data_IF_123060784360
#
_entry.id   IF_123060784360
#
_cell.length_a   1.000
_cell.length_b   1.000
_cell.length_c   1.000
_cell.angle_alpha   90.00
_cell.angle_beta   90.00
_cell.angle_gamma   90.00
#
_symmetry.space_group_name_H-M   'P 1'
#
loop_
_entity.id
_entity.type
_entity.pdbx_description
1 polymer ?
#
# COMPACT_ATOMS: atom_id res chain seq x y z
N UNK A 1 -37.25 19.68 8.50
CA UNK A 1 -38.07 21.32 7.56
C UNK A 1 -37.64 22.34 6.56
N UNK A 2 -38.04 22.15 5.70
CA UNK A 2 -37.37 23.45 4.85
C UNK A 2 -38.08 24.77 5.50
N UNK A 3 -37.64 25.74 6.42
CA UNK A 3 -38.30 26.64 7.01
C UNK A 3 -38.89 27.84 5.90
N UNK A 4 -38.17 28.28 4.59
CA UNK A 4 -38.05 29.29 4.32
C UNK A 4 -38.99 29.00 2.80
N UNK A 5 -39.97 29.39 2.46
CA UNK A 5 -40.81 29.52 1.07
C UNK A 5 -39.58 30.43 -0.29
N UNK A 6 -38.72 30.83 0.48
CA UNK A 6 -37.65 31.36 -0.80
C UNK A 6 -36.50 30.70 -0.63
N UNK A 7 -36.45 29.77 -0.05
CA UNK A 7 -35.43 28.77 -0.34
C UNK A 7 -35.14 27.94 -1.83
N UNK A 8 -33.90 27.51 -2.47
CA UNK A 8 -33.28 27.07 -3.48
C UNK A 8 -32.46 26.05 -3.01
N UNK A 9 -32.19 25.02 -3.84
CA UNK A 9 -30.95 24.46 -3.43
C UNK A 9 -29.72 24.81 -3.77
N UNK A 10 -29.02 25.76 -4.01
CA UNK A 10 -27.97 26.92 -3.00
C UNK A 10 -28.06 27.45 -1.47
N UNK A 11 -29.46 27.58 -1.03
CA UNK A 11 -29.47 28.10 0.23
C UNK A 11 -30.58 27.56 0.78
N UNK A 12 -30.84 26.38 0.68
CA UNK A 12 -32.24 25.16 1.09
C UNK A 12 -31.57 24.39 2.47
N UNK A 13 -32.69 23.69 2.86
CA UNK A 13 -31.76 22.65 4.12
C UNK A 13 -31.10 21.75 4.12
N UNK A 14 -30.10 21.41 4.22
CA UNK A 14 -29.01 20.47 4.44
C UNK A 14 -29.36 19.57 5.45
N UNK A 15 -29.60 17.80 4.56
CA UNK A 15 -29.75 16.66 5.08
C UNK A 15 -28.35 15.56 4.80
N UNK A 16 -27.84 15.46 6.25
CA UNK A 16 -26.78 14.09 5.95
C UNK A 16 -27.86 12.63 5.77
N UNK A 17 -27.62 12.14 4.50
CA UNK A 17 -28.26 10.90 4.61
C UNK A 17 -26.91 9.75 4.69
N UNK A 18 -27.18 8.37 4.48
CA UNK A 18 -26.33 7.51 4.26
C UNK A 18 -25.01 7.71 3.45
N UNK A 19 -24.69 8.09 1.93
CA UNK A 19 -24.23 7.70 1.11
C UNK A 19 -23.49 9.41 0.67
N UNK A 20 -24.73 10.17 1.13
CA UNK A 20 -24.14 12.03 1.13
C UNK A 20 -25.26 12.24 1.40
N UNK A 21 -25.09 14.40 1.51
CA UNK A 21 -25.94 15.15 1.61
C UNK A 21 -26.53 15.79 0.72
N UNK A 22 -27.82 15.84 0.65
CA UNK A 22 -29.16 16.83 0.32
C UNK A 22 -29.15 17.62 0.55
N UNK A 23 -28.83 19.04 0.22
CA UNK A 23 -29.42 20.67 0.35
C UNK A 23 -30.92 20.80 -0.59
N UNK A 24 -32.09 20.69 0.14
CA UNK A 24 -33.52 20.70 -0.56
C UNK A 24 -33.77 22.09 -0.25
N UNK A 25 -34.50 22.75 -1.26
CA UNK A 25 -34.88 24.30 -1.33
C UNK A 25 -36.76 24.55 -1.27
N UNK A 26 -37.34 25.02 -0.77
CA UNK A 26 -38.83 24.90 -0.71
C UNK A 26 -39.16 25.23 -1.85
N UNK A 27 -38.68 25.63 -3.22
CA UNK A 27 -39.30 25.80 -4.38
C UNK A 27 -38.92 24.22 -4.78
N UNK A 28 -38.58 23.18 -4.21
CA UNK A 28 -38.70 21.80 -4.90
C UNK A 28 -36.83 21.80 -5.87
N UNK A 29 -36.43 22.56 -5.68
CA UNK A 29 -35.20 22.41 -6.36
C UNK A 29 -34.08 21.51 -5.51
N UNK A 30 -33.13 20.80 -5.72
CA UNK A 30 -32.28 19.95 -4.64
C UNK A 30 -31.14 19.34 -5.58
N UNK A 31 -29.77 19.59 -4.63
CA UNK A 31 -28.44 18.93 -4.72
C UNK A 31 -28.36 17.97 -3.99
N UNK A 32 -27.29 17.23 -4.31
CA UNK A 32 -27.03 15.68 -3.58
C UNK A 32 -25.73 15.75 -3.94
N UNK A 33 -24.44 15.45 -3.02
CA UNK A 33 -23.40 15.37 -2.94
C UNK A 33 -22.96 13.91 -1.95
N UNK A 34 -22.42 12.99 -2.77
CA UNK A 34 -22.21 11.91 -2.28
C UNK A 34 -20.24 12.24 -1.75
N UNK A 35 -20.67 12.17 -0.90
CA UNK A 35 -19.36 12.19 0.33
C UNK A 35 -18.99 11.51 1.24
N UNK A 36 -19.52 10.54 1.62
CA UNK A 36 -19.32 10.05 2.97
C UNK A 36 -18.55 8.97 2.71
N UNK A 37 -17.95 8.51 3.73
CA UNK A 37 -16.76 6.83 3.82
C UNK A 37 -17.92 5.57 3.41
N UNK A 38 -19.25 6.06 3.91
CA UNK A 38 -19.73 4.62 3.20
C UNK A 38 -20.23 4.73 1.34
N UNK A 39 -20.33 6.11 0.89
CA UNK A 39 -20.58 5.95 -0.44
C UNK A 39 -18.68 5.45 -1.23
N UNK A 40 -17.76 5.69 -0.41
CA UNK A 40 -16.43 5.56 -0.83
C UNK A 40 -16.14 4.25 -0.76
N UNK A 41 -16.95 3.35 0.15
CA UNK A 41 -17.02 1.87 0.16
C UNK A 41 -17.91 1.44 -0.80
N UNK A 42 -18.61 1.90 -1.64
CA UNK A 42 -18.84 1.17 -2.78
C UNK A 42 -18.20 0.88 -4.08
N UNK A 43 -18.58 -0.80 -4.08
CA UNK A 43 -17.29 -1.39 -5.21
C UNK A 43 -17.79 -0.49 -6.62
N UNK A 44 -16.58 -0.98 -7.80
CA UNK A 44 -17.16 0.04 -9.33
C UNK A 44 -18.60 -0.65 -9.44
N UNK A 45 -19.30 0.18 -10.15
CA UNK A 45 -20.38 0.08 -10.18
C UNK A 45 -21.52 -0.99 -9.57
N UNK A 46 -21.10 -0.85 -7.96
CA UNK A 46 -22.10 -1.26 -7.16
C UNK A 46 -22.87 0.12 -7.55
N UNK A 47 -24.59 -0.40 -6.92
CA UNK A 47 -25.64 0.75 -6.21
C UNK A 47 -25.91 0.45 -5.22
N UNK A 48 -26.65 1.92 -4.05
CA UNK A 48 -27.44 1.85 -2.59
C UNK A 48 -27.77 3.13 -3.15
N UNK A 49 -29.46 3.01 -2.42
CA UNK A 49 -30.22 3.84 -2.39
C UNK A 49 -29.85 4.84 -1.55
N UNK A 50 -30.07 5.94 -1.53
CA UNK A 50 -30.28 7.02 0.17
C UNK A 50 -31.39 7.55 -0.04
N UNK A 51 -31.99 7.96 0.80
CA UNK A 51 -33.39 8.25 0.86
C UNK A 51 -33.92 8.99 2.30
N UNK A 52 -34.70 10.24 1.71
CA UNK A 52 -35.04 11.21 2.22
C UNK A 52 -36.38 11.71 2.22
N UNK A 53 -37.42 11.52 3.09
CA UNK A 53 -38.80 11.63 3.61
C UNK A 53 -39.00 13.48 3.64
N UNK A 54 -39.75 13.94 2.53
CA UNK A 54 -40.07 15.50 2.77
C UNK A 54 -41.26 15.48 2.55
N UNK A 55 -42.18 16.15 3.15
CA UNK A 55 -43.42 16.94 3.59
C UNK A 55 -43.65 18.22 2.55
N UNK A 56 -44.84 18.16 1.83
CA UNK A 56 -45.19 19.30 1.21
C UNK A 56 -46.75 20.00 1.84
N UNK A 57 -46.57 21.45 1.97
CA UNK A 57 -47.82 22.38 2.58
C UNK A 57 -48.27 23.35 1.40
N UNK A 58 -49.78 23.14 1.46
CA UNK A 58 -50.30 24.13 0.91
C UNK A 58 -50.47 25.39 1.37
N UNK A 59 -50.04 25.62 2.62
CA UNK A 59 -50.08 26.90 3.35
C UNK A 59 -50.82 27.30 3.95
N UNK A 60 -52.28 26.50 3.53
CA UNK A 60 -53.67 26.75 4.45
C UNK A 60 -54.13 25.29 5.49
N UNK A 61 -53.21 24.88 5.94
CA UNK A 61 -53.33 23.76 6.75
C UNK A 61 -52.95 22.06 5.97
N UNK A 62 -53.11 22.16 4.83
CA UNK A 62 -52.96 20.58 3.96
C UNK A 62 -51.74 20.07 4.25
N UNK A 63 -51.30 19.30 4.19
CA UNK A 63 -49.86 18.61 4.31
C UNK A 63 -50.09 17.00 3.64
N UNK A 64 -48.69 16.93 3.03
CA UNK A 64 -48.64 15.05 2.17
C UNK A 64 -46.85 15.08 2.09
N UNK A 65 -46.74 13.62 2.17
CA UNK A 65 -45.59 13.61 2.86
C UNK A 65 -44.72 12.25 1.61
N UNK A 66 -43.86 12.83 0.65
CA UNK A 66 -42.99 11.44 -0.08
C UNK A 66 -41.37 11.49 0.12
N UNK A 67 -41.01 10.39 -0.71
CA UNK A 67 -40.13 10.00 -0.49
C UNK A 67 -39.46 10.42 -1.80
N UNK A 68 -37.55 10.96 -1.59
CA UNK A 68 -36.93 10.98 -2.44
C UNK A 68 -35.80 10.31 -2.49
N UNK A 69 -35.48 9.28 -3.65
CA UNK A 69 -34.44 8.24 -3.29
C UNK A 69 -33.82 8.93 -4.54
N UNK A 70 -32.16 8.80 -3.81
CA UNK A 70 -31.21 8.85 -4.85
C UNK A 70 -30.61 7.46 -4.83
N UNK A 71 -29.74 7.05 -6.50
CA UNK A 71 -29.43 6.13 -6.35
C UNK A 71 -27.49 6.39 -6.54
N UNK A 72 -27.06 6.06 -5.53
CA UNK A 72 -25.35 6.25 -5.73
C UNK A 72 -24.75 5.21 -5.83
N UNK A 73 -24.21 5.30 -7.33
CA UNK A 73 -23.21 4.48 -7.83
C UNK A 73 -21.91 4.60 -7.72
N UNK A 74 -21.15 3.52 -6.88
CA UNK A 74 -19.46 3.37 -6.77
C UNK A 74 -18.60 3.52 -7.87
N UNK A 75 -17.79 3.87 -7.55
CA UNK A 75 -16.32 3.89 -8.54
C UNK A 75 -15.09 3.46 -8.03
N UNK A 76 -14.24 2.78 -9.15
CA UNK A 76 -12.81 2.42 -8.04
C UNK A 76 -12.69 3.82 -7.51
N UNK A 77 -12.21 3.22 -5.93
CA UNK A 77 -10.87 3.99 -5.20
C UNK A 77 -9.44 3.54 -6.16
N UNK A 78 -8.53 3.92 -5.76
CA UNK A 78 -7.49 3.56 -5.68
C UNK A 78 -6.66 2.93 -4.27
N UNK A 79 -6.00 1.97 -3.96
CA UNK A 79 -5.29 1.32 -2.86
C UNK A 79 -4.35 2.77 -2.50
N UNK A 80 -3.84 2.76 -1.11
CA UNK A 80 -3.19 3.50 -0.19
C UNK A 80 -2.06 2.77 -0.12
N UNK A 81 -1.05 2.90 -0.67
CA UNK A 81 0.48 2.11 -0.44
C UNK A 81 0.89 2.38 1.05
N UNK A 82 1.65 2.13 2.29
CA UNK A 82 2.42 2.89 3.03
C UNK A 82 3.79 2.13 2.94
N UNK A 83 5.38 2.83 3.70
CA UNK A 83 6.40 2.28 3.10
C UNK A 83 6.59 1.68 4.33
N UNK A 84 7.21 0.75 4.16
CA UNK A 84 7.77 -0.67 5.31
C UNK A 84 8.96 -0.27 5.32
N UNK A 85 9.30 -1.32 6.63
CA UNK A 85 11.08 -1.73 6.92
C UNK A 85 11.19 -3.02 7.68
N UNK A 86 12.33 -3.41 7.22
CA UNK A 86 13.22 -4.77 8.11
C UNK A 86 14.39 -4.65 8.15
N UNK A 87 15.11 -5.21 8.98
CA UNK A 87 16.15 -5.07 9.37
C UNK A 87 16.88 -6.88 9.66
N UNK A 88 18.50 -6.97 9.21
CA UNK A 88 18.79 -8.02 8.88
C UNK A 88 20.27 -8.16 9.46
N UNK A 89 21.00 -8.72 10.03
CA UNK A 89 22.30 -8.97 9.66
C UNK A 89 23.09 -9.24 8.90
N UNK A 90 24.33 -8.67 7.89
CA UNK A 90 25.08 -8.97 7.43
C UNK A 90 25.16 -11.31 7.43
N UNK A 91 25.21 -11.49 5.80
CA UNK A 91 25.12 -13.23 6.03
C UNK A 91 23.92 -13.67 6.62
N UNK A 92 22.74 -13.45 7.24
CA UNK A 92 21.55 -13.63 7.35
C UNK A 92 20.24 -13.36 6.33
N UNK A 93 19.40 -13.75 6.59
CA UNK A 93 18.26 -13.91 5.66
C UNK A 93 16.92 -13.87 6.42
N UNK A 94 16.45 -12.27 6.28
CA UNK A 94 15.19 -12.00 6.87
C UNK A 94 13.93 -13.13 5.96
N UNK A 95 12.90 -13.09 6.40
CA UNK A 95 11.95 -13.85 6.07
C UNK A 95 10.66 -13.24 6.22
N UNK A 96 9.57 -13.16 5.86
CA UNK A 96 8.99 -12.48 6.22
C UNK A 96 7.66 -13.53 5.37
N UNK A 97 6.90 -15.01 6.05
CA UNK A 97 6.18 -15.47 5.12
C UNK A 97 4.75 -15.68 5.51
N UNK A 98 4.39 -14.83 6.41
CA UNK A 98 2.98 -14.43 6.74
C UNK A 98 2.73 -12.90 6.11
N UNK A 99 1.47 -13.30 5.59
CA UNK A 99 0.99 -11.79 4.78
C UNK A 99 0.70 -11.28 5.85
N UNK A 100 0.12 -11.31 7.19
CA UNK A 100 -0.14 -10.22 7.84
C UNK A 100 1.08 -9.21 8.39
N UNK A 101 2.23 -9.69 8.52
CA UNK A 101 3.48 -8.56 8.62
C UNK A 101 3.67 -8.69 7.14
N UNK A 102 3.32 -8.75 5.99
CA UNK A 102 3.91 -8.84 4.30
C UNK A 102 3.81 -7.11 4.43
N UNK A 103 4.39 -6.63 3.09
CA UNK A 103 4.19 -5.12 2.82
C UNK A 103 3.08 -4.95 2.60
N UNK A 104 1.90 -5.54 2.40
CA UNK A 104 0.32 -5.51 1.80
C UNK A 104 -0.48 -5.32 3.00
N UNK A 105 -0.67 -6.23 3.95
CA UNK A 105 -1.70 -6.47 5.25
C UNK A 105 -1.04 -5.98 6.30
N UNK A 106 0.16 -5.37 6.71
CA UNK A 106 0.26 -4.84 7.34
C UNK A 106 0.06 -3.48 7.89
N UNK A 107 -0.28 -2.59 6.48
CA UNK A 107 -0.51 -1.06 6.85
C UNK A 107 -1.29 -0.88 5.32
N UNK A 108 -1.39 -1.19 3.96
CA UNK A 108 -1.93 -0.26 3.14
C UNK A 108 -3.44 -0.81 3.27
N UNK A 109 -4.15 -0.06 2.42
CA UNK A 109 -5.58 0.06 2.74
C UNK A 109 -5.96 0.13 0.93
N UNK A 110 -7.81 -0.29 1.09
CA UNK A 110 -7.93 0.29 0.55
C UNK A 110 -9.93 0.92 0.88
N UNK A 111 -10.36 2.31 0.15
CA UNK A 111 -11.66 2.19 0.23
C UNK A 111 -12.62 1.74 -0.02
N UNK A 112 -12.52 0.98 -1.10
CA UNK A 112 -13.95 0.12 -1.98
C UNK A 112 -13.88 -0.95 -0.78
N UNK A 113 -15.13 -1.38 -0.41
CA UNK A 113 -15.22 -2.41 0.67
C UNK A 113 -15.03 -3.92 0.36
N UNK A 114 -14.70 -4.49 -0.86
CA UNK A 114 -14.17 -5.88 -1.23
C UNK A 114 -12.71 -5.93 -1.51
N UNK A 115 -12.37 -4.40 -1.80
CA UNK A 115 -10.93 -4.32 -1.76
C UNK A 115 -10.05 -4.19 -0.58
N UNK A 116 -9.75 -5.41 0.59
CA UNK A 116 -9.19 -5.57 1.35
C UNK A 116 -7.87 -5.73 1.55
N UNK A 117 -7.04 -5.35 2.19
CA UNK A 117 -6.05 -5.74 2.24
C UNK A 117 -4.84 -7.14 1.90
N UNK A 118 -6.26 -8.10 1.47
CA UNK A 118 -5.80 -9.67 1.28
C UNK A 118 -6.64 -9.68 -0.33
N UNK A 119 -6.92 -8.99 -0.82
CA UNK A 119 -7.30 -9.04 -2.08
C UNK A 119 -6.14 -7.72 -3.02
N UNK A 120 -5.36 -7.17 -2.22
CA UNK A 120 -4.16 -6.46 -2.81
C UNK A 120 -3.12 -7.10 -2.89
N UNK A 121 -2.57 -6.98 -4.35
CA UNK A 121 -1.45 -7.54 -4.97
C UNK A 121 -0.38 -6.84 -5.37
N UNK A 122 0.79 -7.05 -4.87
CA UNK A 122 2.31 -6.66 -5.52
C UNK A 122 2.35 -6.93 -7.11
N UNK A 123 2.26 -6.00 -8.04
CA UNK A 123 2.18 -5.96 -9.46
C UNK A 123 3.34 -6.04 -10.20
N UNK A 124 4.42 -4.84 -9.57
CA UNK A 124 5.58 -4.96 -9.27
C UNK A 124 6.98 -4.75 -8.81
N UNK A 125 8.01 -4.39 -9.07
CA UNK A 125 9.00 -4.41 -7.72
C UNK A 125 10.32 -3.69 -8.54
N UNK A 126 11.13 -3.25 -8.21
CA UNK A 126 12.47 -2.54 -8.30
C UNK A 126 13.33 -2.55 -7.43
N UNK A 127 14.69 -1.98 -7.38
CA UNK A 127 15.63 -1.08 -6.37
C UNK A 127 15.18 0.29 -6.91
N UNK A 128 15.05 1.02 -5.69
CA UNK A 128 14.23 2.48 -5.67
C UNK A 128 15.60 3.16 -6.55
N UNK A 129 14.32 3.55 -7.56
CA UNK A 129 15.42 4.45 -8.88
C UNK A 129 15.76 3.49 -10.20
N UNK A 130 14.92 2.16 -10.30
CA UNK A 130 15.22 1.35 -11.06
C UNK A 130 14.71 0.96 -12.09
N UNK A 131 14.73 -0.35 -12.91
CA UNK A 131 13.60 -0.03 -13.54
C UNK A 131 12.92 -1.49 -13.18
N UNK A 132 11.51 -1.75 -13.36
CA UNK A 132 10.53 -2.33 -12.61
C UNK A 132 10.86 -3.70 -12.52
N UNK A 133 10.59 -4.56 -12.20
CA UNK A 133 10.18 -6.15 -12.76
C UNK A 133 9.01 -6.42 -12.25
N UNK A 134 8.33 -7.09 -12.87
CA UNK A 134 6.52 -7.57 -13.07
C UNK A 134 6.48 -8.85 -11.84
N UNK A 135 5.74 -9.01 -10.41
CA UNK A 135 5.37 -10.06 -9.78
C UNK A 135 4.00 -10.53 -10.57
N UNK A 136 4.57 -12.31 -10.77
CA UNK A 136 3.12 -13.06 -10.69
C UNK A 136 2.11 -13.04 -9.79
N UNK A 137 1.20 -12.47 -9.92
CA UNK A 137 -0.16 -12.91 -9.60
C UNK A 137 -0.25 -14.92 -8.92
N UNK A 138 -0.64 -14.35 -7.30
CA UNK A 138 -0.60 -16.28 -7.01
C UNK A 138 0.96 -16.57 -6.18
N UNK A 139 2.24 -15.24 -5.95
CA UNK A 139 3.08 -15.82 -5.75
C UNK A 139 3.30 -15.56 -4.15
N UNK A 140 4.27 -15.83 -3.59
CA UNK A 140 4.79 -15.79 -1.95
C UNK A 140 6.60 -15.61 -2.03
N UNK A 141 6.69 -15.33 -1.15
CA UNK A 141 8.42 -15.02 -0.94
C UNK A 141 9.09 -16.14 -1.37
N UNK A 142 8.54 -17.29 -1.55
CA UNK A 142 9.10 -18.56 -1.76
C UNK A 142 9.34 -18.44 -3.32
N UNK A 143 8.39 -18.24 -4.63
CA UNK A 143 8.69 -18.45 -5.35
C UNK A 143 8.06 -17.04 -6.27
N UNK A 144 8.36 -15.79 -5.69
CA UNK A 144 8.49 -14.46 -5.53
C UNK A 144 9.05 -13.78 -6.97
N UNK A 145 9.50 -12.83 -7.24
CA UNK A 145 10.30 -12.19 -8.26
C UNK A 145 11.45 -11.72 -7.15
N UNK A 146 12.71 -11.60 -7.86
CA UNK A 146 14.06 -11.71 -6.86
C UNK A 146 14.53 -10.01 -7.52
N UNK A 147 14.85 -9.05 -7.05
CA UNK A 147 15.75 -8.14 -7.55
C UNK A 147 16.97 -7.89 -6.47
N UNK A 148 17.99 -7.40 -7.02
CA UNK A 148 19.46 -7.56 -6.39
C UNK A 148 19.32 -6.02 -6.30
N UNK A 149 19.54 -5.75 -4.60
CA UNK A 149 19.82 -4.21 -4.39
C UNK A 149 21.73 -4.21 -4.15
N UNK A 150 21.77 -3.43 -3.40
CA UNK A 150 23.78 -2.69 -3.12
C UNK A 150 24.15 -3.93 -2.01
N UNK A 151 23.36 -4.39 -0.93
CA UNK A 151 23.62 -5.09 -0.12
C UNK A 151 22.76 -6.71 -0.24
N UNK A 152 22.19 -7.19 -0.60
CA UNK A 152 21.10 -8.24 -0.95
C UNK A 152 20.09 -8.63 -1.60
N UNK A 153 19.80 -9.61 -2.24
CA UNK A 153 18.57 -9.60 -2.70
C UNK A 153 17.23 -10.11 -2.38
N UNK A 154 16.40 -8.79 -2.07
CA UNK A 154 14.71 -9.43 -2.10
C UNK A 154 14.54 -9.81 -3.04
N UNK A 155 13.23 -11.08 -2.80
CA UNK A 155 12.75 -11.88 -3.31
C UNK A 155 11.04 -11.87 -2.79
N UNK A 156 10.13 -11.02 -3.21
CA UNK A 156 8.56 -10.67 -3.17
C UNK A 156 7.70 -11.61 -3.86
N UNK A 157 6.67 -11.82 -3.08
CA UNK A 157 5.67 -12.39 -3.66
C UNK A 157 4.41 -11.31 -4.07
N UNK A 158 3.33 -12.17 -4.85
CA UNK A 158 2.15 -10.79 -5.21
C UNK A 158 0.80 -10.56 -3.75
N UNK A 159 1.50 -11.82 -3.01
CA UNK A 159 1.00 -11.73 -1.63
C UNK A 159 1.28 -10.79 -0.34
N UNK A 160 2.25 -10.09 -0.96
CA UNK A 160 3.61 -9.24 -0.17
C UNK A 160 4.25 -9.76 0.49
N UNK A 161 4.60 -11.05 0.78
CA UNK A 161 5.57 -12.15 1.41
C UNK A 161 6.76 -11.86 0.98
N UNK A 162 7.98 -11.64 1.70
CA UNK A 162 8.82 -11.32 1.42
C UNK A 162 10.27 -12.14 1.99
N UNK A 163 11.05 -12.13 1.03
CA UNK A 163 12.47 -12.97 2.03
C UNK A 163 13.71 -12.10 1.22
N UNK A 164 14.87 -11.79 2.39
CA UNK A 164 16.08 -10.65 1.47
C UNK A 164 17.32 -11.44 1.88
N UNK A 165 18.35 -12.30 1.65
CA UNK A 165 19.54 -12.88 1.81
C UNK A 165 20.05 -11.32 1.34
N UNK A 166 20.80 -11.00 2.74
CA UNK A 166 22.59 -10.47 2.40
C UNK A 166 23.63 -11.13 2.05
N UNK A 167 23.31 -10.91 0.74
CA UNK A 167 24.48 -11.77 0.20
C UNK A 167 25.26 -11.57 -0.69
N UNK A 168 25.49 -10.58 -0.96
CA UNK A 168 26.37 -9.43 -1.84
C UNK A 168 27.98 -8.60 -1.01
N UNK A 169 29.25 -8.44 -1.90
CA UNK A 169 29.92 -8.54 -0.82
C UNK A 169 30.31 -6.72 -0.40
N UNK A 170 29.41 -5.78 -0.47
CA UNK A 170 28.97 -5.21 0.22
C UNK A 170 28.25 -5.06 1.13
N UNK A 171 27.73 -5.68 1.87
CA UNK A 171 26.97 -6.29 2.72
C UNK A 171 28.12 -6.67 3.98
N UNK A 172 29.49 -7.68 3.33
CA UNK A 172 30.51 -8.20 4.47
C UNK A 172 31.77 -7.22 4.54
N UNK A 173 31.13 -6.11 3.89
CA UNK A 173 32.36 -4.89 4.62
C UNK A 173 31.62 -3.90 5.36
N UNK A 174 30.47 -4.27 5.69
CA UNK A 174 30.03 -3.22 6.81
C UNK A 174 31.02 -3.59 8.23
N UNK A 175 31.44 -2.58 9.25
CA UNK A 175 31.76 -3.34 10.44
C UNK A 175 30.94 -3.39 11.28
N UNK A 176 31.41 -3.93 12.43
CA UNK A 176 30.47 -4.60 13.46
C UNK A 176 29.78 -3.59 14.09
N UNK A 177 28.22 -3.50 14.00
CA UNK A 177 27.19 -2.88 14.56
C UNK A 177 27.18 -1.49 13.50
N UNK A 178 27.58 -1.03 12.26
CA UNK A 178 27.13 -0.41 11.01
C UNK A 178 26.22 -0.70 10.41
N UNK A 179 25.34 -0.31 9.83
CA UNK A 179 23.69 -0.13 9.75
C UNK A 179 23.78 0.52 8.01
N UNK A 180 23.66 0.20 6.96
CA UNK A 180 23.37 0.44 5.95
C UNK A 180 22.17 0.04 4.93
N UNK A 181 21.31 0.92 4.57
CA UNK A 181 19.86 1.19 3.92
C UNK A 181 19.63 0.03 2.83
N UNK A 182 19.05 -0.98 2.37
CA UNK A 182 18.67 -1.27 1.04
C UNK A 182 17.20 -0.84 0.71
N UNK A 183 17.17 -0.53 -0.37
CA UNK A 183 15.39 -0.02 -0.60
C UNK A 183 15.24 0.05 -1.70
N UNK A 184 13.94 -0.93 -2.10
CA UNK A 184 13.11 -1.23 -2.92
C UNK A 184 11.71 -0.48 -2.90
N UNK A 185 10.96 -0.10 -4.55
CA UNK A 185 9.92 -0.08 -4.53
C UNK A 185 9.16 -0.17 -5.37
N UNK A 186 7.68 -1.00 -4.39
CA UNK A 186 7.12 -1.73 -5.37
C UNK A 186 5.38 -1.08 -5.78
N UNK A 187 4.83 -1.64 -6.45
CA UNK A 187 3.44 -1.58 -6.58
C UNK A 187 2.64 -2.14 -6.55
N UNK A 188 2.06 -1.65 -5.50
CA UNK A 188 0.44 -2.21 -5.28
C UNK A 188 -0.82 -2.29 -6.44
N UNK A 189 -1.81 -2.66 -6.44
CA UNK A 189 -2.69 -3.10 -7.05
C UNK A 189 -4.27 -3.74 -6.66
N UNK A 190 -5.00 -2.61 -6.69
CA UNK A 190 -6.75 -3.85 -6.27
C UNK A 190 -7.13 -4.69 -7.37
N UNK A 191 -6.46 -4.69 -8.87
CA UNK A 191 -7.02 -6.00 -9.52
C UNK A 191 -7.96 -5.07 -10.32
N UNK A 192 -9.16 -3.59 -10.66
CA UNK A 192 -9.86 -2.97 -10.62
C UNK A 192 -8.84 -2.05 -11.55
N UNK A 193 -8.13 -1.55 -11.57
CA UNK A 193 -7.66 -0.59 -12.03
C UNK A 193 -6.67 0.48 -11.67
N UNK A 194 -6.52 0.28 -10.22
CA UNK A 194 -6.43 1.08 -9.33
C UNK A 194 -4.59 0.51 -9.35
N UNK A 195 -4.09 1.62 -8.64
CA UNK A 195 -2.68 1.18 -8.37
C UNK A 195 -1.88 2.57 -7.52
N UNK A 196 -1.00 2.25 -6.51
CA UNK A 196 -0.16 2.89 -5.60
C UNK A 196 1.65 2.17 -5.24
N UNK A 197 2.49 3.28 -4.87
CA UNK A 197 3.55 2.52 -5.01
C UNK A 197 3.92 3.05 -3.19
N UNK A 198 4.91 2.23 -2.93
CA UNK A 198 5.45 2.24 -1.95
C UNK A 198 7.15 1.66 -1.61
N UNK A 199 7.60 1.87 -0.78
CA UNK A 199 8.90 1.83 -0.39
C UNK A 199 9.56 0.71 0.59
N UNK A 200 9.60 -0.61 0.66
CA UNK A 200 10.34 -1.22 1.81
C UNK A 200 11.75 -0.75 1.49
N UNK A 201 12.46 -0.49 2.77
CA UNK A 201 13.58 -0.22 3.60
C UNK A 201 13.93 -1.60 4.43
N UNK A 202 15.45 -2.44 3.65
CA UNK A 202 15.93 -3.60 5.01
C UNK A 202 16.95 -2.55 5.17
N UNK A 203 17.53 -2.55 6.70
CA UNK A 203 18.81 -2.18 7.06
C UNK A 203 19.38 -3.42 7.62
N UNK A 204 20.67 -3.50 7.23
CA UNK A 204 21.90 -4.49 7.23
C UNK A 204 22.76 -3.74 8.18
N UNK A 205 22.85 -4.62 8.95
CA UNK A 205 23.63 -4.66 10.24
C UNK A 205 24.91 -5.33 9.90
N UNK A 206 26.06 -4.95 10.49
CA UNK A 206 26.80 -5.67 9.80
C UNK A 206 28.01 -6.19 11.28
N UNK A 207 28.26 -7.65 11.32
CA UNK A 207 28.96 -8.64 12.15
C UNK A 207 30.46 -8.42 11.84
N UNK A 208 30.87 -8.88 12.89
CA UNK A 208 32.22 -9.31 12.68
C UNK A 208 32.67 -10.66 12.00
N UNK A 209 33.33 -10.35 10.86
CA UNK A 209 34.21 -11.25 10.16
C UNK A 209 35.48 -12.30 10.52
N UNK A 210 35.32 -13.40 10.75
CA UNK A 210 36.87 -13.62 11.40
C UNK A 210 37.84 -14.04 9.77
N UNK A 211 39.16 -13.57 10.07
CA UNK A 211 40.26 -13.66 9.40
C UNK A 211 40.62 -14.66 8.65
N UNK A 212 40.94 -14.66 7.17
CA UNK A 212 41.12 -15.81 6.26
C UNK A 212 42.52 -15.73 6.12
N UNK A 213 42.93 -16.78 6.54
CA UNK A 213 44.39 -16.78 6.25
C UNK A 213 44.85 -17.86 5.23
N UNK A 214 45.45 -17.38 4.06
CA UNK A 214 46.10 -17.98 2.69
C UNK A 214 47.70 -18.59 3.27
N UNK A 215 47.55 -20.09 2.85
CA UNK A 215 48.70 -20.36 2.93
C UNK A 215 49.82 -20.28 1.88
N UNK A 216 50.83 -19.69 2.12
CA UNK A 216 52.25 -19.25 1.25
C UNK A 216 52.95 -20.18 1.44
N UNK A 217 54.01 -19.97 -0.03
CA UNK A 217 55.25 -20.88 -0.06
C UNK A 217 56.31 -20.21 -0.33
N UNK A 218 57.33 -20.05 0.34
CA UNK A 218 58.51 -19.65 0.27
C UNK A 218 59.81 -20.54 -0.11
N UNK A 219 60.61 -20.08 -1.18
CA UNK A 219 61.73 -21.00 -1.41
C UNK A 219 63.08 -19.84 -1.44
N UNK A 220 63.93 -20.79 -0.39
CA UNK A 220 65.24 -20.50 -0.29
C UNK A 220 66.40 -21.52 -0.35
N UNK A 221 67.54 -20.68 -1.26
CA UNK A 221 68.92 -22.12 -1.73
C UNK A 221 69.56 -22.33 -0.49
N UNK A 222 70.42 -23.16 -0.73
CA UNK A 222 70.98 -23.60 0.51
C UNK A 222 72.17 -22.38 1.21
N UNK A 223 72.36 -21.97 2.38
CA UNK A 223 73.29 -21.13 2.49
C UNK A 223 72.05 -19.58 2.34
N UNK A 224 71.25 -19.47 1.63
CA UNK A 224 70.43 -17.94 1.96
C UNK A 224 69.63 -17.97 3.30
N UNK A 225 68.92 -16.51 3.15
CA UNK A 225 67.72 -16.73 3.96
C UNK A 225 66.83 -15.99 3.46
N UNK A 226 65.54 -16.73 3.54
CA UNK A 226 64.21 -15.93 3.35
C UNK A 226 64.16 -14.86 4.23
N UNK A 227 63.43 -13.81 3.84
CA UNK A 227 62.83 -12.82 4.69
C UNK A 227 61.50 -12.17 3.79
N UNK A 228 60.88 -12.29 4.51
CA UNK A 228 59.03 -11.78 4.06
C UNK A 228 59.33 -10.17 4.77
N UNK A 229 58.99 -9.31 4.62
CA UNK A 229 58.44 -8.02 4.68
C UNK A 229 56.86 -7.50 4.47
#
# INVERSE_FOLDING_TARGET
>A
TVADSSTSASNGTTVTGTYGTLTVGADGSYTYTAAQSAADALDAGETAPDSFTYTISDGKGGTDTATLIITVTGTNDTPVATDDTGSVNEDATLTVSDATNGVIQNNDTDADGDDTASSLEITQIAVTGGSNSSVTSGTNQSNGTSVTGTYGTLTIGADGTYTYVADQSAADDLATGETAPDSFTYTVSDGNGGTDTATITISIVGVNDAPVADSETGFVDASDTLTVT
#
